data_IF_015681177062
#
_entry.id   IF_015681177062
#
_cell.length_a   1.000
_cell.length_b   1.000
_cell.length_c   1.000
_cell.angle_alpha   90.00
_cell.angle_beta   90.00
_cell.angle_gamma   90.00
#
_symmetry.space_group_name_H-M   'P 1'
#
loop_
_entity.id
_entity.type
_entity.pdbx_description
1 polymer ?
#
# COMPACT_ATOMS: atom_id res chain seq x y z
N UNK A 1 20.26 -5.38 -56.71
CA UNK A 1 19.41 -6.87 -56.28
C UNK A 1 18.24 -5.85 -55.64
N UNK A 2 17.34 -5.36 -56.41
CA UNK A 2 15.77 -5.61 -56.64
C UNK A 2 14.64 -6.82 -56.06
N UNK A 3 13.90 -6.59 -55.30
CA UNK A 3 12.44 -6.55 -54.88
C UNK A 3 12.01 -6.90 -53.37
N UNK A 4 11.16 -6.39 -53.42
CA UNK A 4 9.50 -5.97 -54.08
C UNK A 4 8.73 -5.52 -52.73
N UNK A 5 7.84 -4.66 -52.78
CA UNK A 5 7.03 -4.42 -52.23
C UNK A 5 5.91 -4.83 -52.35
N UNK A 6 4.94 -5.15 -51.12
CA UNK A 6 3.26 -5.71 -51.43
C UNK A 6 2.64 -4.32 -50.24
N UNK A 7 1.71 -3.80 -50.45
CA UNK A 7 1.26 -3.06 -50.02
C UNK A 7 -0.57 -4.22 -49.58
N UNK A 8 -1.80 -3.85 -48.66
CA UNK A 8 -2.17 -4.16 -47.37
C UNK A 8 -3.41 -4.58 -48.34
N UNK A 9 -4.33 -5.56 -47.40
CA UNK A 9 -5.59 -5.85 -47.45
C UNK A 9 -6.68 -5.29 -46.13
N UNK A 10 -7.64 -4.34 -46.43
CA UNK A 10 -8.38 -3.70 -46.20
C UNK A 10 -9.56 -5.30 -46.01
N UNK A 11 -9.98 -5.41 -45.25
CA UNK A 11 -11.47 -5.74 -45.32
C UNK A 11 -12.59 -5.02 -44.64
N UNK A 12 -13.34 -4.60 -45.60
CA UNK A 12 -14.57 -4.17 -45.07
C UNK A 12 -15.78 -5.22 -44.70
N UNK A 13 -16.54 -4.84 -44.06
CA UNK A 13 -18.00 -5.78 -44.55
C UNK A 13 -18.76 -5.65 -43.22
N UNK A 14 -20.02 -5.85 -42.40
CA UNK A 14 -21.01 -4.59 -42.95
C UNK A 14 -22.19 -4.27 -41.70
N UNK A 15 -22.16 -3.19 -41.96
CA UNK A 15 -23.18 -1.97 -40.88
C UNK A 15 -24.66 -3.38 -41.30
N UNK A 16 -25.00 -3.67 -39.79
CA UNK A 16 -26.54 -4.50 -39.28
C UNK A 16 -27.14 -3.28 -38.42
N UNK A 17 -27.95 -2.20 -39.74
CA UNK A 17 -28.96 -1.46 -39.10
C UNK A 17 -30.04 -2.37 -38.51
N UNK A 18 -30.37 -2.41 -37.41
CA UNK A 18 -31.52 -3.05 -36.72
C UNK A 18 -32.24 -1.98 -35.73
N UNK A 19 -33.21 -1.37 -36.62
CA UNK A 19 -34.51 -0.68 -36.04
C UNK A 19 -35.55 -1.69 -35.61
N UNK A 20 -35.90 -1.06 -34.13
CA UNK A 20 -37.28 -1.94 -33.31
C UNK A 20 -36.98 -1.34 -32.65
N UNK A 21 -38.17 -0.13 -32.23
CA UNK A 21 -39.32 0.50 -31.46
C UNK A 21 -39.86 -0.48 -30.34
N UNK A 22 -39.89 -0.80 -29.31
CA UNK A 22 -41.04 -1.28 -28.34
C UNK A 22 -40.99 -0.48 -27.28
N UNK A 23 -42.28 0.18 -26.95
CA UNK A 23 -43.40 0.40 -26.06
C UNK A 23 -42.95 0.93 -24.64
N UNK A 24 -42.57 1.88 -23.89
CA UNK A 24 -43.35 2.24 -22.79
C UNK A 24 -44.26 1.67 -21.83
N UNK A 25 -44.53 0.38 -21.33
CA UNK A 25 -45.31 -0.29 -20.15
C UNK A 25 -44.97 0.25 -19.08
N UNK A 26 -45.24 1.69 -18.29
CA UNK A 26 -45.76 2.30 -17.64
C UNK A 26 -46.68 1.44 -16.49
N UNK A 27 -46.28 0.21 -15.80
CA UNK A 27 -47.00 -0.30 -15.10
C UNK A 27 -46.23 0.04 -13.53
N UNK A 28 -47.75 1.27 -12.97
CA UNK A 28 -47.38 1.65 -11.48
C UNK A 28 -47.73 0.52 -10.29
N UNK A 29 -46.98 -0.36 -9.90
CA UNK A 29 -47.19 -1.26 -8.81
C UNK A 29 -47.06 -0.38 -7.37
N UNK A 30 -48.09 -0.69 -6.74
CA UNK A 30 -48.53 0.14 -5.69
C UNK A 30 -46.87 -0.58 -4.20
N UNK A 31 -46.56 0.43 -3.88
CA UNK A 31 -45.86 0.48 -2.66
C UNK A 31 -46.52 -0.32 -1.48
N UNK A 32 -46.37 -0.91 -1.02
CA UNK A 32 -47.00 -1.87 0.66
C UNK A 32 -45.64 -1.88 0.94
N UNK A 33 -45.69 -1.40 2.30
CA UNK A 33 -44.43 -2.03 3.62
C UNK A 33 -43.63 -3.56 3.12
N UNK A 34 -41.98 -3.63 3.29
CA UNK A 34 -41.82 -4.96 3.58
C UNK A 34 -41.61 -5.14 4.82
N UNK A 35 -42.42 -5.97 5.35
CA UNK A 35 -41.52 -6.63 6.80
C UNK A 35 -40.26 -7.03 7.10
N UNK A 36 -39.18 -6.57 7.45
CA UNK A 36 -38.42 -7.07 7.68
C UNK A 36 -37.89 -8.25 7.73
N UNK A 37 -38.02 -9.62 7.44
CA UNK A 37 -38.06 -10.38 8.14
C UNK A 37 -36.36 -10.81 7.44
N UNK A 38 -35.50 -11.17 8.14
CA UNK A 38 -33.98 -11.28 8.36
C UNK A 38 -33.95 -13.22 8.15
N UNK A 39 -34.25 -13.25 7.17
CA UNK A 39 -33.59 -14.71 6.75
C UNK A 39 -32.53 -14.94 6.16
N UNK A 40 -31.40 -15.40 7.37
CA UNK A 40 -30.26 -15.59 6.98
C UNK A 40 -30.16 -16.56 6.24
N UNK A 41 -30.12 -16.18 4.93
CA UNK A 41 -29.95 -17.37 3.89
C UNK A 41 -28.27 -17.60 3.61
N UNK A 42 -28.54 -18.88 4.59
CA UNK A 42 -26.91 -19.70 4.22
C UNK A 42 -26.37 -19.72 2.68
N UNK A 43 -25.65 -19.22 2.13
CA UNK A 43 -25.31 -19.81 0.60
C UNK A 43 -24.01 -20.49 1.25
N UNK A 44 -24.94 -21.76 0.76
CA UNK A 44 -24.22 -22.62 0.60
C UNK A 44 -22.88 -22.89 -0.60
N UNK A 45 -21.63 -21.80 0.19
CA UNK A 45 -20.82 -22.10 -0.89
C UNK A 45 -20.46 -23.63 -1.89
N UNK A 46 -20.73 -23.70 -3.16
CA UNK A 46 -20.40 -24.91 -4.07
C UNK A 46 -19.05 -25.10 -3.78
N UNK A 47 -18.23 -25.30 -3.72
CA UNK A 47 -16.97 -26.19 -3.09
C UNK A 47 -17.04 -27.66 -4.80
N UNK A 48 -16.18 -27.11 -5.91
CA UNK A 48 -15.98 -28.27 -6.84
C UNK A 48 -15.11 -28.92 -6.07
N UNK A 49 -15.86 -30.79 -6.77
CA UNK A 49 -15.38 -32.25 -5.75
C UNK A 49 -13.69 -31.88 -5.95
N UNK A 50 -13.39 -31.64 -7.27
CA UNK A 50 -11.67 -31.13 -7.45
C UNK A 50 -10.95 -30.40 -6.07
N UNK A 51 -11.53 -29.65 -5.95
CA UNK A 51 -10.89 -28.62 -4.39
C UNK A 51 -11.05 -29.49 -3.67
N UNK A 52 -12.27 -29.91 -3.10
CA UNK A 52 -12.56 -30.83 -2.07
C UNK A 52 -11.06 -32.01 -2.27
N UNK A 53 -11.00 -32.62 -3.76
CA UNK A 53 -9.68 -33.60 -3.33
C UNK A 53 -8.70 -33.23 -2.91
N UNK A 54 -8.51 -31.84 -3.38
CA UNK A 54 -6.82 -31.06 -3.28
C UNK A 54 -7.06 -30.77 -1.65
N UNK A 55 -7.84 -30.14 -1.46
CA UNK A 55 -7.98 -30.14 0.18
C UNK A 55 -7.54 -31.49 1.22
N UNK A 56 -8.11 -32.38 0.90
CA UNK A 56 -7.82 -33.71 1.91
C UNK A 56 -6.48 -34.23 1.21
N UNK A 57 -6.03 -34.00 0.44
CA UNK A 57 -4.44 -34.63 -0.04
C UNK A 57 -3.78 -33.93 0.96
N UNK A 58 -3.79 -32.19 0.56
CA UNK A 58 -2.77 -31.07 1.37
C UNK A 58 -2.38 -31.56 3.05
N UNK A 59 -4.15 -31.67 3.33
CA UNK A 59 -4.56 -31.62 4.93
C UNK A 59 -3.81 -33.39 5.54
N UNK A 60 -3.80 -34.49 4.48
CA UNK A 60 -3.13 -35.56 4.77
C UNK A 60 -1.52 -35.66 5.06
N UNK A 61 -1.36 -35.00 3.50
CA UNK A 61 0.48 -34.43 4.45
C UNK A 61 0.87 -33.52 4.93
N UNK A 62 0.25 -32.71 5.36
CA UNK A 62 0.50 -31.79 6.54
C UNK A 62 0.06 -32.20 8.08
N UNK A 63 -0.71 -33.11 8.04
CA UNK A 63 -0.47 -34.33 9.66
C UNK A 63 0.82 -35.68 9.14
N UNK A 64 1.02 -35.78 8.05
CA UNK A 64 2.29 -36.86 8.18
C UNK A 64 3.03 -36.10 8.61
N UNK A 65 4.00 -34.69 8.16
CA UNK A 65 4.52 -33.99 8.43
C UNK A 65 4.82 -33.90 9.97
N UNK A 66 3.68 -33.45 10.50
CA UNK A 66 3.88 -32.94 12.20
C UNK A 66 3.72 -33.71 13.00
N UNK A 67 3.33 -35.50 12.70
CA UNK A 67 3.81 -36.49 13.10
C UNK A 67 5.02 -36.83 13.40
N UNK A 68 5.55 -36.91 11.46
CA UNK A 68 6.94 -37.22 11.35
C UNK A 68 8.03 -36.22 12.86
N UNK A 69 7.94 -34.90 12.34
CA UNK A 69 8.69 -34.02 13.10
C UNK A 69 8.31 -33.76 14.43
N UNK A 70 7.30 -34.67 15.25
CA UNK A 70 7.03 -34.80 16.14
C UNK A 70 7.69 -36.09 16.75
N UNK A 71 7.80 -36.90 16.10
CA UNK A 71 8.86 -38.48 16.20
C UNK A 71 9.98 -38.09 16.53
N UNK A 72 10.88 -37.31 15.27
CA UNK A 72 12.12 -37.13 15.48
C UNK A 72 12.36 -36.12 16.96
N UNK A 73 11.80 -35.10 17.02
CA UNK A 73 11.62 -34.20 18.89
C UNK A 73 11.66 -35.31 19.97
N UNK A 74 10.82 -36.26 19.92
CA UNK A 74 10.45 -37.45 21.08
C UNK A 74 11.92 -38.15 20.93
N UNK A 75 12.39 -38.47 19.83
CA UNK A 75 14.17 -39.44 19.78
C UNK A 75 15.25 -37.95 20.07
N UNK A 76 15.17 -37.45 20.61
CA UNK A 76 15.95 -36.53 20.16
C UNK A 76 16.74 -36.13 21.95
N UNK A 77 15.58 -36.29 23.27
CA UNK A 77 15.83 -35.92 24.70
C UNK A 77 16.74 -37.42 25.21
N UNK A 78 17.84 -37.53 24.71
CA UNK A 78 18.53 -38.47 25.92
C UNK A 78 20.33 -38.23 24.98
N UNK A 79 20.83 -36.58 25.33
CA UNK A 79 22.20 -36.40 25.43
C UNK A 79 22.47 -35.08 25.83
N UNK A 80 23.04 -34.80 27.43
CA UNK A 80 23.66 -33.56 27.33
C UNK A 80 23.93 -33.48 28.86
N UNK A 81 24.51 -33.85 29.87
CA UNK A 81 24.71 -33.64 30.62
C UNK A 81 26.01 -32.64 30.60
N UNK A 82 26.46 -31.88 31.36
CA UNK A 82 27.64 -30.99 31.99
C UNK A 82 27.89 -30.14 31.06
N UNK A 83 28.18 -28.56 31.15
CA UNK A 83 29.39 -27.77 31.98
C UNK A 83 28.98 -26.78 32.82
N UNK A 84 29.99 -26.52 33.70
CA UNK A 84 29.90 -25.89 34.72
C UNK A 84 30.66 -23.96 34.81
N UNK A 85 30.05 -23.13 35.19
CA UNK A 85 30.97 -22.15 35.91
C UNK A 85 31.41 -21.19 35.09
N UNK A 86 31.43 -20.13 34.88
CA UNK A 86 32.46 -18.92 35.62
C UNK A 86 31.86 -17.25 35.03
N UNK A 87 31.36 -16.36 36.47
CA UNK A 87 32.16 -15.03 36.62
C UNK A 87 31.27 -13.66 36.13
N UNK A 88 31.37 -12.89 36.89
CA UNK A 88 30.39 -11.78 35.98
C UNK A 88 31.93 -10.56 36.53
N UNK A 89 31.93 -9.62 36.63
CA UNK A 89 31.12 -8.97 36.25
C UNK A 89 32.18 -7.33 35.63
N UNK A 90 31.36 -5.83 34.69
CA UNK A 90 31.89 -5.24 34.52
C UNK A 90 31.62 -4.30 34.06
N UNK A 91 31.13 -3.02 35.25
CA UNK A 91 30.19 -1.66 34.95
C UNK A 91 31.04 -0.52 33.62
N UNK A 92 31.02 -0.22 33.07
CA UNK A 92 31.44 1.17 32.55
C UNK A 92 29.92 2.14 32.46
N UNK A 93 30.48 3.58 32.41
CA UNK A 93 29.94 4.83 32.72
C UNK A 93 28.82 5.40 32.14
N UNK A 94 27.96 6.16 33.13
CA UNK A 94 26.69 7.19 32.62
C UNK A 94 27.61 8.58 31.31
N UNK A 95 27.31 9.00 30.88
CA UNK A 95 27.83 10.38 30.15
C UNK A 95 26.69 10.97 30.55
N UNK A 96 27.02 12.43 31.83
CA UNK A 96 26.88 13.65 31.74
C UNK A 96 26.64 14.20 30.36
N UNK A 97 25.74 14.78 29.58
CA UNK A 97 25.18 16.11 29.05
C UNK A 97 24.82 17.34 29.27
N UNK A 98 25.52 18.25 29.22
CA UNK A 98 26.17 19.68 29.96
C UNK A 98 24.73 20.34 28.66
N UNK A 99 24.25 21.46 29.21
CA UNK A 99 23.35 22.18 28.43
C UNK A 99 24.02 23.49 27.80
N UNK A 100 23.49 23.72 27.14
CA UNK A 100 24.18 25.42 26.60
C UNK A 100 23.54 26.30 27.03
N UNK A 101 23.94 27.62 27.62
CA UNK A 101 23.18 28.96 27.95
C UNK A 101 23.35 29.32 26.47
N UNK A 102 22.05 30.07 26.38
CA UNK A 102 22.04 30.74 25.16
C UNK A 102 21.60 32.18 25.69
N UNK A 103 22.66 33.07 25.14
CA UNK A 103 22.82 34.46 25.61
C UNK A 103 21.93 35.38 24.62
N UNK A 104 20.68 36.00 25.38
CA UNK A 104 19.86 37.33 24.65
C UNK A 104 20.57 38.55 23.86
N UNK A 105 21.06 38.59 23.31
CA UNK A 105 21.08 39.88 22.36
C UNK A 105 20.14 41.13 22.18
N UNK A 106 19.50 42.19 22.61
CA UNK A 106 18.44 42.88 22.53
C UNK A 106 19.05 43.38 21.00
N UNK A 107 18.03 44.02 20.15
CA UNK A 107 18.39 44.06 18.78
C UNK A 107 17.37 45.18 19.24
N UNK A 108 17.51 46.63 18.70
CA UNK A 108 16.45 47.73 18.75
C UNK A 108 16.08 47.85 17.16
N UNK A 109 14.60 48.25 17.87
CA UNK A 109 13.41 48.25 16.53
C UNK A 109 13.38 49.49 15.97
N UNK A 110 13.78 49.42 14.90
CA UNK A 110 13.73 50.67 13.60
C UNK A 110 12.24 51.07 12.98
N UNK A 111 11.97 52.27 13.38
CA UNK A 111 10.46 52.31 12.91
C UNK A 111 10.31 52.05 11.80
N UNK A 112 9.24 50.98 11.43
CA UNK A 112 8.59 50.60 10.02
C UNK A 112 7.81 51.53 9.60
N UNK A 113 7.67 52.02 8.65
CA UNK A 113 7.00 52.49 7.54
C UNK A 113 5.74 52.19 7.05
N UNK A 114 4.74 52.91 7.15
CA UNK A 114 3.50 51.89 6.80
C UNK A 114 3.46 51.69 5.65
N UNK A 115 2.98 50.66 4.87
CA UNK A 115 2.72 50.27 3.21
C UNK A 115 1.21 50.60 3.22
N UNK A 116 1.11 50.82 1.98
CA UNK A 116 -0.52 51.83 1.84
C UNK A 116 -0.96 49.95 0.93
N UNK A 117 -2.22 49.80 1.27
CA UNK A 117 -2.54 48.28 1.24
C UNK A 117 -2.95 48.09 -0.56
N UNK A 118 -1.99 47.14 -0.91
CA UNK A 118 -2.34 46.60 -2.47
C UNK A 118 -3.58 45.82 -2.50
N UNK A 119 -4.62 45.99 -3.89
CA UNK A 119 -5.69 45.34 -3.98
C UNK A 119 -5.69 44.29 -3.33
N UNK A 120 -6.41 43.43 -2.73
CA UNK A 120 -6.58 42.03 -2.30
C UNK A 120 -7.22 40.97 -3.17
N UNK A 121 -6.43 40.49 -4.53
CA UNK A 121 -6.97 39.50 -5.01
C UNK A 121 -7.02 38.48 -4.10
N UNK A 122 -8.50 37.67 -4.66
CA UNK A 122 -8.95 36.65 -3.20
C UNK A 122 -7.85 35.74 -3.44
N UNK A 123 -7.44 35.19 -2.43
CA UNK A 123 -6.61 34.01 -2.24
C UNK A 123 -7.71 32.84 -2.04
N UNK A 124 -7.31 31.76 -3.25
CA UNK A 124 -7.95 30.71 -3.22
C UNK A 124 -8.18 30.32 -2.31
N UNK A 125 -9.25 29.45 -1.36
CA UNK A 125 -9.11 28.76 0.31
C UNK A 125 -9.01 27.66 0.15
N UNK A 126 -7.21 27.24 0.55
CA UNK A 126 -7.08 26.40 0.91
C UNK A 126 -7.75 25.39 1.36
N UNK A 127 -8.79 25.52 2.44
CA UNK A 127 -9.59 24.53 2.80
C UNK A 127 -10.41 23.78 1.92
N UNK A 128 -10.97 24.89 0.84
CA UNK A 128 -11.61 23.24 -0.43
C UNK A 128 -10.99 22.29 -0.99
N UNK A 129 -9.50 22.46 -0.93
CA UNK A 129 -8.93 21.38 -1.49
C UNK A 129 -8.19 20.82 -0.85
N UNK A 130 -7.98 20.65 0.81
CA UNK A 130 -7.84 19.46 1.62
C UNK A 130 -9.05 19.09 1.67
N UNK A 131 -10.52 19.37 1.50
CA UNK A 131 -11.60 18.43 1.93
C UNK A 131 -12.45 17.93 0.75
N UNK A 132 -11.52 18.13 -0.49
CA UNK A 132 -11.99 17.36 -1.66
C UNK A 132 -10.61 16.17 -1.66
N UNK A 133 -9.68 16.25 -1.08
CA UNK A 133 -9.00 14.81 -0.74
C UNK A 133 -9.03 13.82 0.19
N UNK A 134 -9.83 14.39 1.43
CA UNK A 134 -10.03 13.67 2.43
C UNK A 134 -11.83 12.95 2.18
N UNK A 135 -12.27 13.49 1.00
CA UNK A 135 -13.88 13.01 0.80
C UNK A 135 -13.69 11.50 -0.13
N UNK A 136 -13.39 10.30 0.67
CA UNK A 136 -12.94 9.15 0.55
C UNK A 136 -14.32 8.55 1.15
N UNK A 137 -14.45 7.15 0.54
CA UNK A 137 -15.22 6.31 1.62
C UNK A 137 -14.90 5.70 2.07
N UNK A 138 -14.96 5.03 3.54
CA UNK A 138 -14.48 4.30 4.65
C UNK A 138 -14.19 3.10 3.93
N UNK A 139 -12.50 2.62 4.42
CA UNK A 139 -12.41 1.40 4.03
C UNK A 139 -11.55 1.37 2.58
N UNK A 140 -10.67 2.57 2.09
CA UNK A 140 -10.42 2.73 0.86
C UNK A 140 -9.18 3.16 0.71
N UNK A 141 -8.42 3.12 -0.23
CA UNK A 141 -7.06 3.49 -0.86
C UNK A 141 -7.28 4.82 -1.74
N UNK A 142 -6.79 5.81 -2.18
CA UNK A 142 -6.58 6.87 -3.25
C UNK A 142 -5.09 6.94 -3.49
N UNK A 143 -4.77 6.65 -4.34
CA UNK A 143 -3.37 6.82 -5.10
C UNK A 143 -3.78 8.49 -5.91
N UNK A 144 -2.95 8.65 -5.68
CA UNK A 144 -2.41 10.53 -6.01
C UNK A 144 -0.77 10.28 -7.15
N UNK A 145 -1.37 11.12 -8.25
CA UNK A 145 0.41 11.21 -9.13
C UNK A 145 0.85 12.69 -8.89
N UNK A 146 1.74 12.95 -8.56
CA UNK A 146 2.35 14.73 -8.96
C UNK A 146 3.63 14.54 -9.21
N UNK A 147 3.67 13.22 -9.63
CA UNK A 147 5.15 12.91 -10.68
C UNK A 147 5.28 13.63 -12.06
N UNK A 148 5.43 15.02 -11.99
CA UNK A 148 5.77 15.04 -13.82
C UNK A 148 6.91 14.47 -14.53
N UNK A 149 6.79 13.17 -14.55
CA UNK A 149 7.12 12.42 -15.81
C UNK A 149 6.37 11.85 -16.41
N UNK A 150 6.99 11.05 -18.05
CA UNK A 150 6.19 10.31 -18.59
C UNK A 150 6.66 8.87 -17.90
N UNK A 151 7.52 8.32 -17.49
CA UNK A 151 7.99 7.14 -16.59
C UNK A 151 6.59 6.86 -15.54
N UNK A 152 6.36 8.10 -15.26
CA UNK A 152 5.65 7.63 -13.80
C UNK A 152 3.86 8.32 -14.30
N UNK A 153 3.08 7.43 -15.48
CA UNK A 153 1.89 7.78 -15.79
C UNK A 153 1.07 6.73 -15.57
N UNK A 154 1.06 5.71 -14.75
CA UNK A 154 0.83 4.53 -14.22
C UNK A 154 1.00 4.32 -13.30
N UNK A 155 0.15 3.68 -12.35
CA UNK A 155 -0.10 3.23 -11.00
C UNK A 155 0.37 1.44 -11.06
N UNK A 156 1.25 0.68 -11.03
CA UNK A 156 1.38 -0.82 -10.67
C UNK A 156 1.26 -1.49 -9.30
N UNK A 157 0.28 -2.25 -9.27
CA UNK A 157 -0.13 -3.29 -8.17
C UNK A 157 0.26 -4.50 -8.47
N UNK A 158 0.45 -5.49 -7.56
CA UNK A 158 0.76 -6.77 -7.26
C UNK A 158 0.78 -7.29 -6.17
N UNK A 159 0.22 -8.85 -6.17
CA UNK A 159 -0.32 -10.19 -5.27
C UNK A 159 0.81 -10.92 -5.44
N UNK A 160 1.54 -11.29 -4.14
CA UNK A 160 2.61 -12.54 -4.41
C UNK A 160 2.00 -13.10 -5.36
N UNK A 161 3.10 -13.76 -6.17
CA UNK A 161 2.47 -14.90 -7.28
C UNK A 161 2.00 -14.33 -8.48
N UNK A 162 1.38 -13.12 -8.66
CA UNK A 162 0.97 -12.70 -9.49
C UNK A 162 1.89 -11.74 -10.80
N UNK A 163 1.31 -11.78 -11.64
CA UNK A 163 1.49 -10.64 -12.71
C UNK A 163 1.27 -9.29 -12.36
N UNK A 164 1.51 -8.19 -12.57
CA UNK A 164 1.18 -6.82 -12.20
C UNK A 164 -0.20 -6.38 -13.30
N UNK A 165 -0.66 -5.73 -11.82
CA UNK A 165 -1.59 -4.84 -12.19
C UNK A 165 -1.36 -3.49 -13.32
N UNK A 166 -2.13 -3.28 -13.69
CA UNK A 166 -1.50 -1.52 -14.13
C UNK A 166 -3.00 -0.64 -14.19
N UNK A 167 -3.14 0.16 -13.87
CA UNK A 167 -3.94 1.18 -14.38
C UNK A 167 -3.42 3.23 -14.39
N UNK A 168 -3.82 3.54 -15.66
CA UNK A 168 -3.72 5.12 -15.99
C UNK A 168 -3.38 5.98 -14.54
N UNK A 169 -2.91 6.65 -14.41
CA UNK A 169 -2.71 7.37 -12.97
C UNK A 169 -1.45 8.88 -13.63
N UNK A 170 -2.23 9.84 -14.89
CA UNK A 170 -0.90 10.51 -15.00
C UNK A 170 -0.99 11.96 -14.37
N UNK A 171 -0.14 12.78 -14.42
CA UNK A 171 -0.03 13.73 -13.81
C UNK A 171 -1.12 14.45 -13.25
N UNK A 172 -1.53 14.84 -12.00
CA UNK A 172 -2.54 15.65 -11.21
C UNK A 172 -3.68 14.64 -11.02
N UNK A 173 -3.87 13.43 -12.03
CA UNK A 173 -4.91 12.22 -11.62
C UNK A 173 -4.49 11.36 -10.41
N UNK A 174 -6.61 11.03 -9.73
CA UNK A 174 -6.00 10.34 -8.64
C UNK A 174 -7.10 9.04 -8.95
N UNK A 175 -6.89 7.71 -8.70
CA UNK A 175 -7.91 6.09 -8.59
C UNK A 175 -8.14 6.14 -7.11
N UNK A 176 -9.19 5.38 -6.80
CA UNK A 176 -9.34 5.20 -5.45
C UNK A 176 -9.82 3.32 -6.13
N UNK A 177 -9.11 2.56 -4.58
CA UNK A 177 -9.61 1.46 -4.75
C UNK A 177 -10.71 1.05 -3.16
N UNK A 178 -11.26 0.37 -3.20
CA UNK A 178 -11.86 -0.44 -1.85
C UNK A 178 -10.89 -1.20 -1.31
N UNK A 179 -10.31 -1.55 -0.29
CA UNK A 179 -9.27 -2.97 0.13
C UNK A 179 -9.70 -4.38 -0.58
N UNK A 180 -10.75 -4.75 -0.74
CA UNK A 180 -11.01 -6.03 -1.68
C UNK A 180 -10.85 -6.32 -3.09
N UNK A 181 -10.21 -4.69 -3.70
CA UNK A 181 -10.34 -4.51 -4.96
C UNK A 181 -8.76 -4.88 -5.60
N UNK A 182 -7.66 -4.45 -4.33
CA UNK A 182 -6.71 -4.71 -4.93
C UNK A 182 -5.54 -6.07 -4.51
N UNK A 183 -6.62 -6.73 -3.68
CA UNK A 183 -6.36 -8.19 -2.81
C UNK A 183 -5.62 -8.10 -1.55
N UNK A 184 -5.74 -9.47 -0.97
CA UNK A 184 -5.02 -9.16 0.39
C UNK A 184 -4.20 -9.19 0.87
N UNK A 185 -2.92 -8.99 -0.23
CA UNK A 185 -1.50 -8.76 0.26
C UNK A 185 -0.90 -8.37 -0.88
N UNK A 186 -0.77 -7.06 -1.12
CA UNK A 186 -0.35 -6.35 -2.35
C UNK A 186 0.86 -4.94 -1.95
N UNK A 187 1.88 -5.03 -2.76
CA UNK A 187 2.15 -3.80 -3.36
C UNK A 187 1.99 -3.16 -4.11
N UNK A 188 1.82 -1.38 -3.87
CA UNK A 188 1.76 -0.43 -5.10
C UNK A 188 2.78 0.32 -5.36
N UNK A 189 3.14 0.60 -6.52
CA UNK A 189 3.83 1.38 -6.93
C UNK A 189 3.90 1.99 -8.44
N UNK A 190 4.82 3.32 -8.46
CA UNK A 190 4.39 4.39 -9.79
C UNK A 190 5.55 4.09 -10.45
N UNK A 191 4.86 3.87 -12.08
CA UNK A 191 5.82 3.17 -13.19
C UNK A 191 6.29 2.34 -13.08
N UNK A 192 6.71 0.75 -14.49
CA UNK A 192 7.17 0.01 -14.17
C UNK A 192 7.71 -1.01 -13.48
N UNK A 193 9.18 -0.20 -13.31
CA UNK A 193 10.28 -0.81 -12.62
C UNK A 193 9.58 -1.68 -11.52
N UNK A 194 10.06 -2.98 -11.47
CA UNK A 194 10.22 -3.64 -9.86
C UNK A 194 11.02 -3.15 -8.94
N UNK A 195 12.40 -2.22 -8.91
CA UNK A 195 12.84 -1.36 -8.42
C UNK A 195 12.38 0.09 -8.17
N UNK A 196 11.38 0.44 -6.95
CA UNK A 196 10.52 1.02 -6.89
C UNK A 196 10.26 1.50 -5.44
N UNK A 197 10.07 2.72 -5.20
CA UNK A 197 9.44 3.10 -3.77
C UNK A 197 8.24 2.61 -3.92
N UNK A 198 7.91 1.16 -2.71
CA UNK A 198 6.88 0.19 -2.99
C UNK A 198 5.91 1.02 -1.22
N UNK A 199 4.09 0.94 -1.80
CA UNK A 199 3.30 1.31 -0.40
C UNK A 199 2.71 -0.53 -0.49
N UNK A 200 3.54 -0.84 0.74
CA UNK A 200 2.92 -2.57 1.04
C UNK A 200 1.68 -2.65 1.76
N UNK A 201 1.24 -3.19 1.50
CA UNK A 201 -0.57 -3.43 2.52
C UNK A 201 -0.48 -4.64 2.43
N UNK A 202 -1.12 -5.02 3.73
CA UNK A 202 -2.10 -6.61 3.71
C UNK A 202 -3.70 -6.60 4.42
N UNK A 203 -4.66 -6.95 4.14
CA UNK A 203 -5.94 -6.68 3.85
C UNK A 203 -6.31 -8.14 4.70
N UNK A 204 -7.15 -8.67 5.43
CA UNK A 204 -7.45 -10.24 6.06
C UNK A 204 -9.56 -9.70 6.09
N UNK A 205 -9.97 -8.74 5.61
CA UNK A 205 -11.36 -8.27 6.07
C UNK A 205 -11.55 -7.44 7.23
N UNK A 206 -11.07 -7.77 8.24
CA UNK A 206 -10.86 -6.72 9.38
C UNK A 206 -9.99 -5.94 9.78
N UNK A 207 -8.30 -5.68 9.23
CA UNK A 207 -7.58 -4.79 9.79
C UNK A 207 -6.50 -4.63 8.59
N UNK A 208 -5.96 -3.82 8.22
CA UNK A 208 -5.06 -3.19 7.00
C UNK A 208 -3.74 -3.24 7.92
N UNK A 209 -2.57 -3.71 7.65
CA UNK A 209 -1.22 -3.64 7.76
C UNK A 209 -1.04 -2.84 6.59
N UNK A 210 0.08 -2.01 6.84
CA UNK A 210 0.52 -1.17 5.83
C UNK A 210 2.19 -0.78 5.77
N UNK A 211 2.86 -0.86 5.14
CA UNK A 211 4.37 0.23 5.40
C UNK A 211 4.45 0.49 3.91
N UNK A 212 5.98 1.31 4.12
CA UNK A 212 6.80 1.62 3.01
C UNK A 212 7.65 0.90 2.61
N UNK A 213 8.05 0.76 1.54
CA UNK A 213 9.76 -0.24 1.43
C UNK A 213 10.28 0.45 0.00
N UNK A 214 11.87 0.38 -0.08
CA UNK A 214 12.63 0.15 -0.55
C UNK A 214 13.74 -0.26 -0.59
N UNK A 215 13.11 -1.73 -0.26
CA UNK A 215 14.29 -2.98 -0.29
C UNK A 215 14.15 -3.55 -1.43
N UNK A 216 15.57 -3.34 -1.32
CA UNK A 216 15.99 -3.78 -3.24
C UNK A 216 15.32 -4.94 -3.49
N UNK A 217 15.12 -4.61 -4.97
CA UNK A 217 14.93 -6.13 -5.69
C UNK A 217 16.16 -7.17 -5.68
N UNK A 218 16.02 -8.24 -5.62
CA UNK A 218 17.23 -8.90 -6.02
C UNK A 218 18.22 -9.36 -4.76
N UNK A 219 18.03 -9.16 -3.71
CA UNK A 219 18.99 -8.86 -2.34
C UNK A 219 20.04 -9.65 -2.20
N UNK A 220 19.87 -11.32 -2.90
CA UNK A 220 20.51 -12.75 -3.08
C UNK A 220 19.48 -13.17 -1.93
N UNK A 221 19.89 -14.63 -1.53
CA UNK A 221 19.87 -15.40 -0.23
C UNK A 221 20.59 -14.68 0.99
N UNK A 222 21.25 -14.27 1.30
CA UNK A 222 22.14 -13.72 2.45
C UNK A 222 21.39 -11.83 2.69
N UNK A 223 21.20 -11.74 1.76
CA UNK A 223 20.90 -9.84 1.72
C UNK A 223 21.78 -9.21 1.24
N UNK A 224 23.16 -9.48 1.85
CA UNK A 224 24.10 -8.87 1.76
C UNK A 224 24.33 -7.82 0.35
N UNK A 225 23.12 -7.69 -0.84
CA UNK A 225 23.56 -6.79 -1.21
C UNK A 225 22.72 -5.79 -1.15
N UNK A 226 21.77 -5.51 0.04
CA UNK A 226 21.22 -4.76 0.23
C UNK A 226 21.00 -4.26 1.45
N UNK A 227 22.50 -4.34 1.73
CA UNK A 227 22.79 -3.76 3.53
C UNK A 227 22.99 -2.16 3.02
N UNK A 228 22.06 -1.51 4.20
CA UNK A 228 22.06 -0.18 4.22
C UNK A 228 22.74 1.11 3.39
N UNK A 229 22.50 1.80 2.65
CA UNK A 229 23.52 2.70 1.50
C UNK A 229 24.38 1.99 0.25
N UNK A 230 23.92 0.63 -0.22
CA UNK A 230 24.66 -0.30 -0.92
C UNK A 230 24.08 -0.01 -2.54
N UNK A 231 22.45 -0.30 -1.89
CA UNK A 231 21.24 -0.27 -3.55
C UNK A 231 20.22 0.48 -2.52
N UNK A 232 19.54 0.84 -3.45
CA UNK A 232 17.60 1.30 -3.08
C UNK A 232 16.87 1.37 -4.23
N UNK A 233 16.08 0.66 -3.97
CA UNK A 233 14.52 1.06 -4.81
C UNK A 233 14.26 2.21 -5.00
N UNK A 234 14.57 3.74 -4.27
CA UNK A 234 14.11 4.71 -4.22
C UNK A 234 14.23 5.07 -5.97
N UNK A 235 13.03 5.66 -6.22
CA UNK A 235 12.66 5.90 -6.74
C UNK A 235 11.61 7.30 -7.13
N UNK A 236 10.87 7.27 -6.46
CA UNK A 236 9.85 8.74 -5.96
C UNK A 236 9.71 8.99 -4.74
N UNK A 237 9.56 9.88 -4.12
CA UNK A 237 9.15 10.56 -2.71
C UNK A 237 7.66 10.13 -2.64
N UNK A 238 7.00 9.53 -1.18
CA UNK A 238 5.79 8.98 -1.54
C UNK A 238 5.07 9.45 0.32
N UNK A 239 4.21 9.87 0.24
CA UNK A 239 3.31 10.02 1.72
C UNK A 239 2.22 9.45 1.91
N UNK A 240 1.91 8.66 2.62
CA UNK A 240 0.58 7.68 3.20
C UNK A 240 0.10 9.07 4.27
N UNK A 241 -1.21 10.04 4.22
CA UNK A 241 -1.86 10.04 5.48
C UNK A 241 -3.33 8.96 5.18
N UNK A 242 -3.69 8.87 6.47
CA UNK A 242 -4.49 8.72 7.26
C UNK A 242 -5.51 8.99 7.77
N UNK A 243 -6.98 8.69 7.49
CA UNK A 243 -8.18 8.90 7.89
C UNK A 243 -8.84 8.06 8.66
N UNK A 244 -9.55 8.76 9.58
CA UNK A 244 -10.56 7.83 10.28
C UNK A 244 -10.83 7.23 11.38
N UNK A 245 -10.60 6.45 12.07
CA UNK A 245 -10.99 6.32 13.84
C UNK A 245 -8.95 6.22 13.81
N UNK A 246 -8.71 7.37 15.13
CA UNK A 246 -7.34 7.19 15.84
C UNK A 246 -7.23 5.60 15.78
N UNK A 247 -5.97 5.43 15.67
CA UNK A 247 -5.09 3.90 16.86
C UNK A 247 -3.95 4.19 17.03
N UNK A 248 -3.20 3.66 17.65
CA UNK A 248 -2.02 4.19 18.15
C UNK A 248 -0.95 3.69 17.24
N UNK A 249 -1.16 2.33 16.48
CA UNK A 249 -0.15 2.25 15.19
C UNK A 249 -0.73 2.64 13.81
N UNK A 250 -1.89 2.99 14.03
CA UNK A 250 -2.28 3.75 12.26
C UNK A 250 -2.23 5.10 12.25
N UNK A 251 -0.95 5.05 12.01
CA UNK A 251 -0.58 6.57 11.93
C UNK A 251 0.04 6.31 10.66
N UNK A 252 0.36 8.21 9.81
CA UNK A 252 0.63 8.88 8.78
C UNK A 252 2.10 8.60 8.77
N UNK A 253 2.68 8.02 7.46
CA UNK A 253 4.13 8.19 7.15
C UNK A 253 4.60 8.70 5.85
N UNK A 254 5.34 9.34 5.96
CA UNK A 254 5.90 10.53 4.87
C UNK A 254 8.07 9.93 4.52
N UNK A 255 7.79 9.81 3.17
CA UNK A 255 9.12 9.59 2.61
C UNK A 255 9.78 10.35 1.48
N UNK A 256 10.37 11.36 2.07
CA UNK A 256 11.33 12.23 0.90
C UNK A 256 12.66 12.05 -0.20
N UNK A 257 13.14 10.66 0.51
CA UNK A 257 13.98 10.21 0.02
C UNK A 257 14.61 8.55 0.54
N UNK A 258 15.44 7.55 0.37
CA UNK A 258 15.87 6.69 0.05
C UNK A 258 15.98 6.37 1.47
N UNK A 259 16.22 7.40 2.74
CA UNK A 259 16.82 6.81 3.90
C UNK A 259 16.03 7.89 5.44
N UNK A 260 14.71 7.83 4.93
CA UNK A 260 14.16 8.21 5.66
C UNK A 260 13.58 7.59 6.82
N UNK A 261 13.08 8.01 8.23
CA UNK A 261 12.54 6.85 8.84
C UNK A 261 11.35 6.10 9.22
N UNK A 262 11.22 6.48 7.88
CA UNK A 262 9.33 5.43 8.26
C UNK A 262 9.98 4.81 7.23
N UNK A 263 10.46 4.44 6.48
CA UNK A 263 10.59 3.21 5.27
C UNK A 263 11.61 2.41 5.74
N UNK A 264 11.07 0.98 4.81
CA UNK A 264 12.01 -0.26 4.99
C UNK A 264 12.97 -0.09 4.15
N UNK A 265 13.80 0.02 4.79
CA UNK A 265 15.38 -0.05 4.20
C UNK A 265 15.90 -1.63 3.95
N UNK A 266 15.46 -2.31 4.99
CA UNK A 266 16.63 -3.61 4.99
C UNK A 266 14.88 -4.38 5.59
N UNK A 267 14.62 -5.78 5.48
CA UNK A 267 13.08 -6.51 5.69
C UNK A 267 13.30 -6.68 7.36
N UNK A 268 14.53 -6.47 8.32
CA UNK A 268 14.60 -6.65 9.80
C UNK A 268 14.05 -5.23 10.60
N UNK A 269 12.76 -4.54 9.95
CA UNK A 269 12.41 -3.24 10.47
C UNK A 269 10.77 -3.45 11.08
N UNK A 270 11.06 -2.36 11.92
CA UNK A 270 9.48 -2.45 12.73
C UNK A 270 8.79 -1.29 12.12
N UNK A 271 8.55 -1.13 10.66
CA UNK A 271 8.07 -0.39 10.42
C UNK A 271 6.28 -0.53 9.47
N UNK A 272 5.62 -1.72 9.56
CA UNK A 272 4.14 -1.54 9.72
C UNK A 272 3.59 -1.27 10.69
N UNK A 273 2.86 -0.65 10.21
CA UNK A 273 1.35 0.14 10.51
C UNK A 273 -0.19 -0.67 10.32
N UNK A 274 -0.65 -0.84 11.56
CA UNK A 274 -1.61 -1.46 11.91
C UNK A 274 -3.02 -0.79 12.01
N UNK A 275 -4.14 -0.99 11.16
CA UNK A 275 -5.49 0.40 11.14
C UNK A 275 -6.42 -0.87 11.15
N UNK A 276 -7.59 -0.13 11.77
CA UNK A 276 -8.87 -0.42 11.17
C UNK A 276 -9.70 -0.97 9.95
N UNK A 277 -10.34 -1.09 9.91
CA UNK A 277 -11.16 -1.42 8.79
C UNK A 277 -12.07 -0.75 7.70
N UNK A 278 -12.48 0.38 8.62
CA UNK A 278 -12.54 1.85 8.57
C UNK A 278 -11.91 2.57 7.92
N UNK A 279 -10.79 2.92 7.91
CA UNK A 279 -9.50 3.27 7.59
C UNK A 279 -9.40 3.82 6.33
N UNK A 280 -8.97 5.58 5.96
CA UNK A 280 -9.24 5.69 4.73
C UNK A 280 -7.49 6.24 4.53
N UNK A 281 -7.03 5.76 3.19
CA UNK A 281 -5.42 5.64 3.16
C UNK A 281 -5.43 6.79 1.66
N UNK A 282 -4.70 7.50 1.88
CA UNK A 282 -4.68 9.36 0.50
C UNK A 282 -2.51 8.69 0.20
N UNK A 283 -2.86 7.66 -0.50
CA UNK A 283 -1.15 7.60 -1.22
C UNK A 283 -0.43 8.79 -1.87
N UNK A 284 0.02 9.75 -1.85
CA UNK A 284 0.23 10.48 -3.17
C UNK A 284 2.36 10.34 -3.00
N UNK A 285 2.21 9.76 -4.44
CA UNK A 285 3.74 10.15 -5.26
C UNK A 285 3.90 11.55 -5.52
N UNK A 286 5.21 11.84 -5.48
CA UNK A 286 5.88 12.76 -5.91
C UNK A 286 5.40 13.92 -4.27
N UNK A 287 5.06 13.89 -3.40
CA UNK A 287 4.37 14.89 -2.64
C UNK A 287 5.43 16.17 -2.23
N UNK A 288 6.68 15.95 -2.58
CA UNK A 288 7.51 17.04 -2.29
C UNK A 288 7.24 18.20 -3.77
#
# INVERSE_FOLDING_TARGET
MRRRSHCPRKLHLPLASGRQSRASRRTRSRVAPAESHLRSSSIAMYVPKWQRRLYTALGTSVLIFVVAALLVFLTSTSSGAGHIDASAPGGVPSPTTAAPQVSVQGTIVEPSVVPTPAPTTPTPSTSRAFEARTAQPPGTYRFINYCNGTAQNALYWRWLNAPDHVAPLPYGASIDFKFSDVGTSAMARLGASVDATLFEFNWDGARVWYDLSVVPVACGSSWDLCAPGTHSSFNVPVSVEVFGVVEPSCVSAYCANATCPSIYQVPNSHKTHDCGPLTRFVVTFCYV
#
